data_IF_462178328538
#
_entry.id   IF_462178328538
#
_cell.length_a   1.000
_cell.length_b   1.000
_cell.length_c   1.000
_cell.angle_alpha   90.00
_cell.angle_beta   90.00
_cell.angle_gamma   90.00
#
_symmetry.space_group_name_H-M   'P 1'
#
loop_
_entity.id
_entity.type
_entity.pdbx_description
1 polymer ?
#
# COMPACT_ATOMS: atom_id res chain seq x y z
N UNK A 1 -3.76 24.38 -13.51
CA UNK A 1 -4.31 25.45 -12.80
C UNK A 1 -4.81 25.22 -11.14
N UNK A 2 -4.83 25.92 -10.44
CA UNK A 2 -3.80 26.14 -9.19
C UNK A 2 -5.07 25.29 -8.29
N UNK A 3 -3.95 24.41 -7.10
CA UNK A 3 -4.57 23.37 -6.13
C UNK A 3 -4.82 24.42 -4.92
N UNK A 4 -5.80 25.30 -4.96
CA UNK A 4 -6.26 26.00 -3.30
C UNK A 4 -6.85 24.86 -2.72
N UNK A 5 -6.08 24.37 -1.75
CA UNK A 5 -7.13 23.74 -0.58
C UNK A 5 -8.59 24.12 -0.19
N UNK A 6 -9.66 22.75 -0.30
CA UNK A 6 -11.36 23.26 -0.33
C UNK A 6 -10.83 23.37 1.15
N UNK A 7 -10.54 22.73 1.86
CA UNK A 7 -10.31 23.09 3.67
C UNK A 7 -10.66 24.34 3.69
N UNK A 8 -10.45 25.45 3.16
CA UNK A 8 -10.55 26.65 3.25
C UNK A 8 -11.34 27.28 2.75
N UNK A 9 -12.09 26.56 2.19
CA UNK A 9 -13.35 27.12 2.01
C UNK A 9 -14.65 26.46 2.72
N UNK A 10 -14.64 25.36 3.37
CA UNK A 10 -15.20 24.41 4.28
C UNK A 10 -14.94 25.53 5.82
N UNK A 11 -13.74 26.38 5.65
CA UNK A 11 -14.01 27.25 7.00
C UNK A 11 -14.84 28.29 7.43
N UNK A 12 -15.28 28.80 5.87
CA UNK A 12 -16.01 29.98 5.97
C UNK A 12 -17.39 29.74 5.54
N UNK A 13 -17.77 28.71 5.89
CA UNK A 13 -19.61 27.77 5.70
C UNK A 13 -20.13 28.17 7.35
N UNK A 14 -21.23 28.68 7.55
CA UNK A 14 -21.58 28.95 8.32
C UNK A 14 -22.36 27.83 9.75
N UNK A 15 -21.83 27.81 11.19
CA UNK A 15 -21.83 26.54 11.60
C UNK A 15 -23.27 25.74 11.25
N UNK A 16 -24.47 26.14 11.02
CA UNK A 16 -25.77 26.11 10.71
C UNK A 16 -25.60 25.20 9.51
N UNK A 17 -24.85 25.44 8.28
CA UNK A 17 -25.14 24.97 6.98
C UNK A 17 -23.79 23.96 6.90
N UNK A 18 -22.83 23.95 7.92
CA UNK A 18 -21.87 22.60 8.04
C UNK A 18 -23.02 21.55 8.65
N UNK A 19 -23.69 21.77 9.66
CA UNK A 19 -24.08 20.80 10.36
C UNK A 19 -25.53 20.04 9.35
N UNK A 20 -26.15 20.83 8.72
CA UNK A 20 -26.93 20.51 7.63
C UNK A 20 -26.48 19.69 6.28
N UNK A 21 -25.20 20.03 5.88
CA UNK A 21 -24.33 18.84 5.15
C UNK A 21 -24.31 17.63 5.57
N UNK A 22 -23.79 18.06 7.20
CA UNK A 22 -22.84 16.25 7.59
C UNK A 22 -24.34 15.71 8.22
N UNK A 23 -25.73 16.23 8.32
CA UNK A 23 -26.65 15.65 8.56
C UNK A 23 -27.47 14.33 7.58
N UNK A 24 -27.53 15.36 6.15
CA UNK A 24 -28.05 15.23 5.20
C UNK A 24 -26.97 13.50 4.62
N UNK A 25 -25.95 14.35 4.40
CA UNK A 25 -24.86 13.32 4.11
C UNK A 25 -24.92 11.52 5.09
N UNK A 26 -25.03 12.07 6.49
CA UNK A 26 -25.40 11.06 7.03
C UNK A 26 -26.78 9.95 6.99
N UNK A 27 -28.08 10.75 6.68
CA UNK A 27 -28.98 10.05 6.70
C UNK A 27 -28.95 8.94 5.21
N UNK A 28 -28.39 10.09 4.38
CA UNK A 28 -28.25 9.42 2.75
C UNK A 28 -27.39 8.41 3.18
N UNK A 29 -26.10 8.18 3.33
CA UNK A 29 -25.24 7.39 3.94
C UNK A 29 -26.17 5.77 4.47
N UNK A 30 -26.89 6.12 5.47
CA UNK A 30 -27.73 4.97 6.26
C UNK A 30 -28.49 3.79 5.48
N UNK A 31 -29.23 5.02 4.19
CA UNK A 31 -29.86 4.44 3.28
C UNK A 31 -29.38 3.52 2.52
N UNK A 32 -27.92 3.82 2.16
CA UNK A 32 -26.97 3.07 0.92
C UNK A 32 -26.56 2.31 1.94
N UNK A 33 -26.35 1.80 3.02
CA UNK A 33 -25.48 1.11 3.87
C UNK A 33 -23.89 1.38 3.30
N UNK A 34 -23.34 2.74 3.82
CA UNK A 34 -22.19 3.13 3.56
C UNK A 34 -21.50 4.21 5.24
N UNK A 35 -20.07 3.78 5.12
CA UNK A 35 -19.92 4.59 6.39
C UNK A 35 -19.61 5.77 6.53
N UNK A 36 -20.22 6.98 7.34
CA UNK A 36 -19.56 7.93 7.11
C UNK A 36 -18.33 8.51 7.01
N UNK A 37 -17.37 7.87 6.87
CA UNK A 37 -16.05 8.51 5.99
C UNK A 37 -15.81 8.66 4.90
N UNK A 38 -16.54 7.83 4.41
CA UNK A 38 -16.91 7.42 2.28
C UNK A 38 -17.65 9.08 2.12
N UNK A 39 -18.43 9.78 3.17
CA UNK A 39 -18.90 10.72 2.28
C UNK A 39 -18.29 12.04 2.13
N UNK A 40 -16.94 12.12 3.17
CA UNK A 40 -16.36 12.81 2.90
C UNK A 40 -15.27 13.68 1.55
N UNK A 41 -15.29 12.41 1.15
CA UNK A 41 -13.59 12.68 -0.22
C UNK A 41 -14.95 13.79 -1.00
N UNK A 42 -16.26 13.09 -1.21
CA UNK A 42 -16.98 14.72 -2.35
C UNK A 42 -16.95 16.29 -1.97
N UNK A 43 -16.69 16.55 -0.62
CA UNK A 43 -16.84 17.37 -0.01
C UNK A 43 -15.56 18.36 -0.52
N UNK A 44 -14.29 17.59 -0.28
CA UNK A 44 -13.07 18.04 -0.45
C UNK A 44 -12.53 18.53 -2.17
N UNK A 45 -13.47 18.25 -3.01
CA UNK A 45 -13.53 18.61 -4.32
C UNK A 45 -14.47 19.56 -5.06
N UNK A 46 -15.38 20.09 -3.79
CA UNK A 46 -16.49 21.45 -3.95
C UNK A 46 -15.96 22.44 -4.51
N UNK A 47 -16.38 23.13 -5.40
CA UNK A 47 -16.12 24.57 -5.84
C UNK A 47 -17.45 25.77 -4.91
N UNK A 48 -17.44 26.72 -5.01
CA UNK A 48 -18.16 27.80 -4.03
C UNK A 48 -19.94 27.70 -5.24
N UNK A 49 -19.65 27.63 -6.23
CA UNK A 49 -20.87 27.42 -7.33
C UNK A 49 -21.46 26.00 -7.16
N UNK A 50 -20.88 25.16 -6.57
CA UNK A 50 -21.61 23.39 -6.20
C UNK A 50 -22.30 23.81 -4.67
N UNK A 51 -22.03 24.75 -3.91
CA UNK A 51 -22.78 24.80 -2.93
C UNK A 51 -24.29 25.67 -2.90
N UNK A 52 -24.33 26.47 -4.09
CA UNK A 52 -25.39 27.35 -4.43
C UNK A 52 -26.07 26.13 -5.16
N UNK A 53 -25.71 25.72 -5.90
CA UNK A 53 -26.01 24.41 -6.65
C UNK A 53 -26.95 23.48 -5.85
N UNK A 54 -26.30 22.99 -4.91
CA UNK A 54 -26.77 21.92 -3.61
C UNK A 54 -27.66 22.29 -2.96
N UNK A 55 -27.97 23.22 -2.73
CA UNK A 55 -28.73 24.21 -1.64
C UNK A 55 -30.21 24.05 -2.74
N UNK A 56 -29.93 24.44 -4.23
CA UNK A 56 -31.11 24.18 -5.45
C UNK A 56 -31.66 23.02 -6.10
N UNK A 57 -30.77 22.18 -6.22
CA UNK A 57 -31.12 20.90 -7.02
C UNK A 57 -30.89 19.88 -5.72
N UNK A 58 -31.94 18.56 -6.10
CA UNK A 58 -32.19 17.18 -5.46
C UNK A 58 -30.96 16.75 -6.28
N UNK A 59 -30.07 16.51 -5.74
CA UNK A 59 -28.61 15.34 -5.52
C UNK A 59 -29.02 14.36 -4.86
N UNK A 60 -28.96 13.00 -5.50
CA UNK A 60 -28.40 11.88 -4.70
C UNK A 60 -27.05 11.79 -4.60
N UNK A 61 -27.16 11.47 -3.31
CA UNK A 61 -25.57 11.60 -2.70
C UNK A 61 -25.70 10.31 -3.40
N UNK A 62 -24.30 9.78 -4.38
CA UNK A 62 -23.56 8.64 -4.60
C UNK A 62 -22.72 7.94 -3.57
N UNK A 63 -23.62 6.92 -3.21
CA UNK A 63 -22.31 6.06 -2.30
C UNK A 63 -21.42 5.86 -3.23
N UNK A 64 -20.07 6.70 -2.84
CA UNK A 64 -18.84 6.59 -3.36
C UNK A 64 -18.14 5.11 -3.40
N UNK A 65 -18.46 4.28 -3.02
CA UNK A 65 -18.28 2.54 -3.29
C UNK A 65 -17.36 2.37 -4.44
N UNK A 66 -15.95 3.03 -3.96
CA UNK A 66 -14.90 3.18 -4.82
C UNK A 66 -15.43 4.00 -6.19
N UNK A 67 -14.07 4.59 -6.73
CA UNK A 67 -14.31 5.38 -8.09
C UNK A 67 -15.29 4.15 -9.20
N UNK A 68 -16.24 4.63 -9.68
CA UNK A 68 -16.26 3.61 -10.72
C UNK A 68 -15.32 3.53 -11.76
N UNK A 69 -14.51 2.52 -11.98
CA UNK A 69 -13.51 2.37 -12.68
C UNK A 69 -13.92 2.07 -13.74
N UNK A 70 -14.21 2.98 -14.83
CA UNK A 70 -14.50 2.48 -16.32
C UNK A 70 -13.31 1.72 -16.93
N UNK A 71 -13.56 0.47 -17.33
CA UNK A 71 -12.86 0.10 -18.42
C UNK A 71 -12.00 0.34 -19.30
N UNK A 72 -10.94 0.44 -19.02
CA UNK A 72 -9.53 0.97 -19.85
C UNK A 72 -9.56 0.86 -21.32
N UNK A 73 -9.79 -0.50 -21.51
CA UNK A 73 -9.30 -1.20 -22.60
C UNK A 73 -9.97 -1.70 -23.50
N UNK A 74 -11.73 -1.50 -23.29
CA UNK A 74 -12.81 -1.40 -24.30
C UNK A 74 -13.23 -0.37 -24.98
N UNK A 75 -12.76 0.62 -24.41
CA UNK A 75 -13.11 2.29 -25.26
C UNK A 75 -14.30 2.25 -25.29
N UNK A 76 -15.60 1.57 -24.30
CA UNK A 76 -16.46 1.26 -23.76
C UNK A 76 -16.96 2.33 -22.34
N UNK A 77 -17.27 3.42 -22.91
CA UNK A 77 -17.11 4.24 -21.37
C UNK A 77 -18.25 4.12 -20.67
N UNK A 78 -19.53 3.00 -20.66
CA UNK A 78 -20.74 2.58 -19.82
C UNK A 78 -20.16 1.23 -19.93
N UNK A 79 -18.96 0.30 -19.86
CA UNK A 79 -18.81 -0.57 -19.11
C UNK A 79 -17.99 -0.55 -17.75
N UNK A 80 -18.83 -0.95 -16.62
CA UNK A 80 -18.64 -1.20 -15.74
C UNK A 80 -18.22 -2.32 -15.21
N UNK A 81 -16.37 -2.50 -14.66
CA UNK A 81 -16.31 -3.20 -14.30
C UNK A 81 -16.94 -4.25 -12.52
N UNK A 82 -17.22 -5.32 -13.16
CA UNK A 82 -18.15 -6.27 -11.88
C UNK A 82 -16.38 -6.75 -10.61
N UNK A 83 -17.67 -6.83 -9.31
CA UNK A 83 -16.85 -8.06 -8.77
C UNK A 83 -16.95 -9.21 -9.67
N UNK A 84 -15.67 -9.82 -9.29
CA UNK A 84 -14.98 -11.17 -9.52
C UNK A 84 -13.97 -11.75 -9.31
N UNK A 85 -13.79 -12.83 -9.52
CA UNK A 85 -11.98 -13.42 -8.79
C UNK A 85 -11.32 -13.76 -10.13
N UNK A 86 -10.28 -13.59 -9.78
CA UNK A 86 -8.77 -14.05 -10.49
C UNK A 86 -7.45 -14.99 -10.05
N UNK A 87 -7.16 -15.32 -10.84
CA UNK A 87 -5.66 -15.74 -10.52
C UNK A 87 -5.12 -14.73 -10.53
N UNK A 88 -4.12 -14.91 -8.82
CA UNK A 88 -2.53 -14.11 -8.30
C UNK A 88 -1.69 -15.27 -9.29
N UNK A 89 -1.22 -14.99 -9.91
CA UNK A 89 0.20 -15.85 -10.36
C UNK A 89 1.62 -15.32 -9.77
N UNK A 90 2.54 -15.84 -9.24
CA UNK A 90 4.03 -15.17 -8.71
C UNK A 90 4.73 -16.10 -8.98
N UNK A 91 6.21 -15.95 -9.64
CA UNK A 91 6.59 -16.79 -10.16
C UNK A 91 8.64 -16.00 -9.70
N UNK A 92 9.10 -16.75 -9.05
CA UNK A 92 10.33 -16.77 -7.95
C UNK A 92 11.40 -17.80 -7.78
N UNK A 93 12.40 -17.70 -8.27
CA UNK A 93 13.26 -18.87 -8.08
C UNK A 93 12.84 -20.03 -8.39
N UNK A 94 12.30 -20.44 -9.87
CA UNK A 94 11.52 -21.56 -9.95
C UNK A 94 10.77 -22.18 -9.53
N UNK A 95 10.21 -21.36 -8.63
CA UNK A 95 8.83 -21.50 -7.80
C UNK A 95 7.58 -20.90 -8.37
N UNK A 96 6.44 -21.20 -8.37
CA UNK A 96 5.04 -20.48 -8.35
C UNK A 96 4.31 -20.68 -7.67
N UNK A 97 3.68 -19.47 -7.18
CA UNK A 97 2.89 -19.11 -6.20
C UNK A 97 1.81 -18.74 -6.28
N UNK A 98 0.27 -19.31 -6.22
CA UNK A 98 -0.88 -18.91 -7.08
C UNK A 98 -1.98 -18.93 -5.61
N UNK A 99 -3.04 -18.04 -5.91
CA UNK A 99 -3.49 -17.80 -4.79
C UNK A 99 -5.25 -16.95 -5.77
N UNK A 100 -6.18 -17.42 -5.43
CA UNK A 100 -7.58 -17.00 -5.71
C UNK A 100 -7.59 -15.41 -5.13
N UNK A 101 -7.89 -13.87 -5.95
CA UNK A 101 -7.76 -12.66 -5.81
C UNK A 101 -9.04 -12.34 -5.71
N UNK A 102 -10.19 -11.74 -4.78
CA UNK A 102 -10.84 -10.52 -5.57
C UNK A 102 -10.24 -9.52 -6.33
N UNK A 103 -11.07 -9.40 -7.68
CA UNK A 103 -10.83 -8.56 -8.78
C UNK A 103 -12.10 -7.84 -9.07
N UNK A 104 -12.21 -6.69 -9.97
CA UNK A 104 -12.84 -6.12 -10.52
C UNK A 104 -12.64 -6.34 -12.40
N UNK A 105 -14.01 -7.31 -12.82
CA UNK A 105 -13.60 -7.60 -14.17
C UNK A 105 -14.46 -7.38 -15.34
N UNK A 106 -14.11 -6.73 -16.09
CA UNK A 106 -14.99 -6.15 -17.43
C UNK A 106 -15.78 -7.68 -18.00
N UNK A 107 -17.11 -7.34 -18.38
CA UNK A 107 -18.19 -8.51 -18.73
C UNK A 107 -18.32 -8.13 -20.14
N UNK A 108 -17.63 -7.23 -20.51
CA UNK A 108 -17.17 -7.18 -22.19
C UNK A 108 -16.08 -7.58 -22.84
N UNK A 109 -15.00 -7.30 -22.20
CA UNK A 109 -13.60 -7.63 -22.94
C UNK A 109 -12.33 -8.70 -21.87
N UNK A 110 -12.95 -8.55 -20.84
CA UNK A 110 -12.51 -9.28 -19.41
C UNK A 110 -11.25 -8.88 -18.83
N UNK A 111 -10.95 -7.28 -19.04
CA UNK A 111 -9.88 -6.31 -18.38
C UNK A 111 -10.06 -6.76 -16.76
N UNK A 112 -9.37 -7.03 -16.22
CA UNK A 112 -9.04 -7.30 -14.79
C UNK A 112 -8.25 -6.39 -14.09
N UNK A 113 -8.87 -6.27 -12.83
CA UNK A 113 -8.19 -4.81 -11.99
C UNK A 113 -8.39 -5.26 -10.52
N UNK A 114 -6.87 -5.49 -10.15
CA UNK A 114 -7.02 -6.12 -8.84
C UNK A 114 -6.24 -5.04 -7.53
N UNK A 115 -6.81 -5.03 -7.07
CA UNK A 115 -6.31 -3.67 -5.63
C UNK A 115 -4.75 -4.01 -5.56
N UNK A 116 -4.23 -2.52 -5.31
CA UNK A 116 -3.03 -2.66 -5.44
C UNK A 116 -2.64 -3.10 -3.89
N UNK A 117 -3.17 -2.77 -2.93
CA UNK A 117 -2.91 -3.04 -1.73
C UNK A 117 -3.10 -4.50 -1.38
N UNK A 118 -4.55 -4.95 -2.29
CA UNK A 118 -4.21 -6.72 -2.08
C UNK A 118 -2.85 -7.04 -2.62
N UNK A 119 -2.45 -6.93 -3.80
CA UNK A 119 -1.20 -7.43 -4.53
C UNK A 119 0.15 -7.51 -3.54
N UNK A 120 0.41 -6.15 -2.94
CA UNK A 120 1.22 -5.96 -2.00
C UNK A 120 1.11 -6.84 -0.75
N UNK A 121 -0.20 -7.23 -0.91
CA UNK A 121 0.10 -8.03 0.87
C UNK A 121 0.39 -9.69 0.27
N UNK A 122 -0.20 -10.06 -0.85
CA UNK A 122 0.35 -11.16 -1.27
C UNK A 122 1.73 -11.14 -1.97
N UNK A 123 2.42 -10.24 -2.25
CA UNK A 123 3.68 -10.31 -2.50
C UNK A 123 4.50 -9.94 -1.24
N UNK A 124 4.04 -9.69 -0.11
CA UNK A 124 4.96 -10.11 1.33
C UNK A 124 4.19 -11.35 1.93
N UNK A 125 3.30 -12.21 1.57
CA UNK A 125 3.06 -13.25 2.01
C UNK A 125 4.05 -14.23 1.11
N UNK A 126 4.17 -14.10 0.03
CA UNK A 126 5.33 -14.80 -1.08
C UNK A 126 6.39 -14.92 -0.31
N UNK A 127 6.97 -13.41 -0.22
CA UNK A 127 8.22 -12.99 0.54
C UNK A 127 8.65 -13.94 1.66
N UNK A 128 7.52 -13.61 2.39
CA UNK A 128 7.66 -14.24 4.11
C UNK A 128 8.10 -15.80 3.73
N UNK A 129 7.55 -16.30 2.56
CA UNK A 129 7.56 -18.21 2.73
C UNK A 129 8.96 -18.17 1.97
N UNK A 130 9.06 -17.34 1.20
CA UNK A 130 11.05 -17.47 0.88
C UNK A 130 11.97 -16.83 1.70
N UNK A 131 11.60 -15.87 2.90
CA UNK A 131 12.27 -15.95 4.06
C UNK A 131 12.42 -17.26 4.68
N UNK A 132 11.07 -17.76 4.75
CA UNK A 132 11.45 -19.32 5.54
C UNK A 132 12.23 -20.10 5.06
N UNK A 133 11.81 -20.39 3.37
CA UNK A 133 11.94 -21.43 3.25
C UNK A 133 12.52 -21.69 1.57
N UNK A 134 12.69 -20.52 1.22
CA UNK A 134 13.37 -19.79 -0.20
C UNK A 134 14.81 -20.80 -0.62
N UNK A 135 14.93 -21.24 -1.53
CA UNK A 135 16.28 -20.67 -2.09
C UNK A 135 17.00 -19.67 -1.68
N UNK A 136 18.50 -19.83 -1.18
CA UNK A 136 19.72 -18.75 -1.29
C UNK A 136 19.93 -18.64 -2.28
N UNK A 137 19.04 -17.36 -3.24
CA UNK A 137 19.47 -16.95 -4.95
C UNK A 137 19.20 -15.85 -4.79
N UNK A 138 19.72 -15.34 -5.97
CA UNK A 138 19.44 -13.39 -6.19
C UNK A 138 17.92 -13.27 -6.63
N UNK A 139 17.82 -13.85 -7.13
CA UNK A 139 16.01 -13.74 -7.43
C UNK A 139 14.81 -13.42 -5.92
N UNK A 140 15.24 -14.83 -5.52
CA UNK A 140 14.99 -14.49 -3.79
C UNK A 140 14.74 -13.50 -3.17
N UNK A 141 16.40 -13.14 -3.19
CA UNK A 141 16.74 -12.11 -2.20
C UNK A 141 16.23 -10.50 -2.75
N UNK A 142 16.48 -10.61 -3.96
CA UNK A 142 15.79 -9.06 -4.92
C UNK A 142 14.29 -9.29 -4.53
N UNK A 143 13.57 -10.22 -4.62
CA UNK A 143 12.02 -10.37 -4.29
C UNK A 143 11.83 -9.40 -3.17
N UNK A 144 12.35 -10.63 -1.97
CA UNK A 144 12.02 -10.33 -0.65
C UNK A 144 12.56 -8.64 -0.17
N UNK A 145 13.67 -8.15 -0.96
CA UNK A 145 14.08 -6.57 -0.49
C UNK A 145 13.00 -5.64 -1.16
N UNK A 146 12.55 -5.92 -2.28
CA UNK A 146 11.56 -5.21 -3.39
C UNK A 146 10.06 -4.89 -2.26
N UNK A 147 10.08 -5.86 -2.17
CA UNK A 147 8.86 -6.05 -0.82
C UNK A 147 8.80 -5.58 0.21
N UNK A 148 10.09 -4.84 0.58
CA UNK A 148 10.40 -4.78 1.54
C UNK A 148 10.43 -2.75 1.49
N UNK A 149 10.48 -2.47 -0.08
CA UNK A 149 10.19 -0.79 -0.28
C UNK A 149 11.66 -0.60 0.07
N UNK A 150 12.77 -1.79 0.02
CA UNK A 150 14.30 -0.99 0.47
C UNK A 150 14.95 -0.85 -1.02
N UNK A 151 15.71 0.30 -1.60
CA UNK A 151 16.39 0.51 -2.44
C UNK A 151 17.66 -0.24 -2.06
N UNK A 152 18.58 -1.24 -3.48
CA UNK A 152 19.89 -1.53 -3.65
C UNK A 152 20.81 -0.85 -2.34
N UNK A 153 20.71 0.72 -2.33
CA UNK A 153 21.73 1.14 -2.11
C UNK A 153 21.61 1.37 0.09
N UNK A 154 19.95 1.50 -0.44
CA UNK A 154 19.45 1.75 1.31
C UNK A 154 20.15 0.21 1.82
N UNK A 155 19.90 -0.41 1.66
CA UNK A 155 20.31 -2.02 1.74
C UNK A 155 21.43 -2.52 1.85
N UNK A 156 22.42 -1.79 1.35
CA UNK A 156 23.99 -1.88 0.65
C UNK A 156 24.27 -1.14 1.94
N UNK A 157 23.90 -0.01 2.38
CA UNK A 157 24.69 1.24 3.29
C UNK A 157 24.01 0.02 4.93
N UNK A 158 23.31 -0.41 4.92
CA UNK A 158 22.49 -1.14 6.35
C UNK A 158 23.37 -2.32 6.46
N UNK A 159 23.97 -2.97 5.28
CA UNK A 159 24.98 -4.01 5.52
C UNK A 159 26.53 -3.83 5.47
N UNK A 160 26.71 -2.31 5.45
CA UNK A 160 27.88 -1.45 5.28
C UNK A 160 28.92 -2.48 3.89
N UNK A 161 28.36 -2.56 3.09
CA UNK A 161 28.53 -2.91 1.77
C UNK A 161 28.58 -2.24 0.52
N UNK A 162 28.85 -2.10 -0.48
CA UNK A 162 28.50 -1.58 -1.60
C UNK A 162 27.33 -1.85 -2.17
N UNK A 163 26.97 -1.02 -3.12
CA UNK A 163 25.55 -1.25 -4.22
C UNK A 163 26.02 -2.13 -5.31
N UNK A 164 26.86 -2.16 -6.03
CA UNK A 164 27.44 -3.31 -6.80
C UNK A 164 27.76 -4.58 -6.57
N UNK A 165 27.64 -4.70 -4.74
CA UNK A 165 27.87 -6.04 -4.04
C UNK A 165 26.30 -6.75 -4.36
N UNK A 166 25.34 -6.01 -3.89
CA UNK A 166 23.93 -6.73 -3.86
C UNK A 166 23.58 -6.73 -5.21
N UNK A 167 23.80 -6.03 -5.91
CA UNK A 167 23.88 -5.85 -7.87
C UNK A 167 24.31 -7.69 -8.42
N UNK A 168 25.24 -7.56 -7.69
CA UNK A 168 26.01 -8.77 -8.53
C UNK A 168 25.20 -10.02 -7.97
N UNK A 169 24.65 -10.08 -6.56
CA UNK A 169 24.43 -10.93 -5.68
C UNK A 169 22.48 -10.97 -6.64
N UNK A 170 22.15 -10.26 -6.47
CA UNK A 170 20.94 -10.10 -7.14
C UNK A 170 20.39 -10.51 -9.01
N UNK A 171 21.92 -10.09 -9.57
CA UNK A 171 21.91 -10.82 -11.11
C UNK A 171 22.22 -12.10 -10.89
N UNK A 172 22.31 -13.04 -9.66
CA UNK A 172 23.30 -14.18 -9.66
C UNK A 172 24.42 -14.47 -9.97
N UNK A 173 25.60 -12.91 -10.60
CA UNK A 173 26.78 -12.85 -10.82
C UNK A 173 28.17 -13.66 -10.09
N UNK A 174 27.44 -13.38 -8.25
CA UNK A 174 28.37 -13.91 -7.30
C UNK A 174 26.92 -14.27 -6.15
N UNK A 175 27.22 -15.75 -5.55
CA UNK A 175 26.41 -16.22 -4.77
C UNK A 175 26.23 -15.25 -3.55
N UNK A 176 25.03 -15.32 -3.11
CA UNK A 176 24.21 -14.37 -1.86
C UNK A 176 25.23 -15.35 -0.76
N UNK A 177 25.64 -13.88 0.17
CA UNK A 177 25.91 -14.50 1.08
C UNK A 177 24.42 -14.23 2.48
N UNK A 178 25.13 -15.56 3.33
CA UNK A 178 23.97 -16.60 4.48
C UNK A 178 23.65 -15.75 4.99
N UNK A 179 24.85 -14.54 5.48
CA UNK A 179 24.37 -13.35 6.70
C UNK A 179 23.94 -12.46 6.25
N UNK A 180 23.85 -11.83 5.03
CA UNK A 180 22.90 -10.92 4.15
C UNK A 180 21.34 -10.98 3.89
N UNK A 181 21.61 -12.41 3.50
CA UNK A 181 20.35 -13.53 3.25
C UNK A 181 19.38 -13.75 4.46
N UNK A 182 20.43 -13.79 6.02
CA UNK A 182 19.39 -14.13 7.11
C UNK A 182 18.78 -12.52 7.44
N UNK A 183 19.69 -11.62 7.12
CA UNK A 183 18.98 -10.29 7.60
C UNK A 183 17.63 -9.79 6.89
N UNK A 184 18.21 -10.15 5.77
CA UNK A 184 16.51 -9.87 4.95
C UNK A 184 15.86 -10.63 4.95
N UNK A 185 16.04 -11.97 5.12
CA UNK A 185 14.96 -13.03 5.77
C UNK A 185 14.10 -12.23 7.25
N UNK A 186 14.51 -11.96 8.14
CA UNK A 186 14.13 -11.52 9.46
C UNK A 186 13.52 -10.16 9.51
N UNK A 187 14.39 -9.52 8.77
CA UNK A 187 13.17 -8.11 7.96
C UNK A 187 11.82 -8.55 7.23
N UNK A 188 12.27 -9.12 6.43
CA UNK A 188 10.80 -9.87 5.89
C UNK A 188 9.68 -10.34 6.59
N UNK A 189 10.53 -11.08 7.48
CA UNK A 189 9.41 -11.96 8.68
C UNK A 189 9.00 -11.09 9.83
N UNK A 190 9.77 -10.02 10.07
CA UNK A 190 9.15 -9.11 10.64
C UNK A 190 8.43 -8.04 9.97
N UNK A 191 8.08 -8.02 8.83
CA UNK A 191 7.61 -7.31 7.92
C UNK A 191 5.83 -7.82 7.90
N UNK A 192 5.85 -8.86 7.88
CA UNK A 192 4.36 -9.89 8.03
C UNK A 192 4.01 -9.73 9.07
N UNK A 193 4.47 -8.89 10.59
CA UNK A 193 4.01 -8.97 11.99
C UNK A 193 2.82 -7.95 12.07
N UNK A 194 1.75 -7.45 12.79
CA UNK A 194 0.65 -7.16 12.40
C UNK A 194 0.88 -5.57 12.59
N UNK A 195 2.18 -5.43 13.75
CA UNK A 195 2.34 -4.08 14.41
C UNK A 195 3.26 -2.73 13.77
N UNK A 196 3.02 -3.41 12.21
CA UNK A 196 4.13 -2.86 11.35
C UNK A 196 5.78 -2.42 12.25
N UNK A 197 6.25 -2.68 12.96
CA UNK A 197 7.36 -2.56 13.55
C UNK A 197 8.67 -3.42 12.99
N UNK A 198 9.69 -3.04 12.56
CA UNK A 198 11.04 -4.06 12.43
C UNK A 198 12.31 -3.55 13.08
N UNK A 199 12.12 -4.30 14.23
CA UNK A 199 13.47 -4.41 14.91
C UNK A 199 14.43 -4.48 14.75
N UNK A 200 14.46 -5.29 13.97
CA UNK A 200 15.81 -5.22 13.27
C UNK A 200 16.56 -4.37 12.38
N UNK A 201 15.43 -3.86 11.16
CA UNK A 201 15.70 -3.07 10.21
C UNK A 201 16.08 -2.09 11.34
N UNK A 202 15.52 -1.12 12.76
CA UNK A 202 15.98 0.06 13.39
C UNK A 202 16.94 -0.65 14.04
N UNK A 203 17.64 -1.68 14.25
CA UNK A 203 18.79 -1.65 14.94
C UNK A 203 19.80 -1.69 13.61
N UNK A 204 19.93 -2.31 12.94
CA UNK A 204 20.55 -1.93 12.09
C UNK A 204 20.59 -0.66 11.48
N UNK A 205 19.51 -0.01 11.21
CA UNK A 205 19.26 1.52 11.33
C UNK A 205 20.39 2.41 12.24
N UNK A 206 20.17 2.08 13.17
CA UNK A 206 20.84 2.63 14.78
C UNK A 206 22.62 2.81 14.37
N UNK A 207 22.95 1.04 14.13
CA UNK A 207 24.41 0.85 14.19
C UNK A 207 24.41 1.56 13.42
N UNK A 208 24.12 1.97 12.13
CA UNK A 208 25.12 2.90 10.38
C UNK A 208 24.98 3.50 11.00
N UNK A 209 24.05 4.10 11.85
CA UNK A 209 24.57 5.73 12.19
C UNK A 209 25.36 5.88 13.31
N UNK A 210 25.98 4.96 13.87
CA UNK A 210 27.41 5.06 14.61
C UNK A 210 26.84 5.51 16.44
N UNK A 211 25.84 5.65 16.85
CA UNK A 211 25.44 5.62 18.17
C UNK A 211 26.43 4.94 18.72
N UNK A 212 27.23 5.68 19.70
CA UNK A 212 28.01 5.03 21.01
C UNK A 212 26.84 5.22 21.96
N UNK A 213 27.45 3.64 22.80
CA UNK A 213 26.75 3.28 23.82
C UNK A 213 27.93 3.98 25.00
N UNK A 214 27.31 4.19 26.04
CA UNK A 214 28.13 5.02 27.37
C UNK A 214 29.09 4.38 27.42
N UNK A 215 30.28 4.39 27.81
CA UNK A 215 31.32 4.09 28.23
C UNK A 215 31.07 2.85 29.42
N UNK A 216 29.98 3.50 30.33
CA UNK A 216 29.83 2.76 32.10
C UNK A 216 27.73 2.75 31.32
N UNK A 217 27.24 1.36 31.44
CA UNK A 217 26.06 1.01 31.28
C UNK A 217 26.11 0.29 33.02
N UNK A 218 24.87 0.83 33.67
CA UNK A 218 24.50 0.20 35.17
C UNK A 218 23.52 -1.35 34.52
N UNK A 219 23.86 -2.10 34.65
CA UNK A 219 23.00 -3.52 34.59
C UNK A 219 22.60 -3.06 35.96
N UNK A 220 20.61 -3.26 36.27
CA UNK A 220 20.31 -3.79 37.29
C UNK A 220 20.37 -4.76 37.35
N UNK A 221 20.70 -5.80 39.14
CA UNK A 221 20.18 -6.95 39.21
C UNK A 221 18.67 -7.33 38.83
N UNK A 222 18.01 -8.49 38.09
CA UNK A 222 17.00 -8.99 37.81
C UNK A 222 16.50 -9.62 39.32
#
# INVERSE_FOLDING_TARGET
MKRGSVLHLIRRLGAEEKVFLTDHAREEAAREGCTTADVFYALEHATEAVVEDVKRAKWKVYCLRSPMVAANRCHNDDAILEPGEVAYRQDVSGRTFEATVPARVCPVCGEKVIDGKLLLRKEREVAAILAREGPIDGASFRFMRTTLGLRAADLAALLDITPETISKWENGRNPVLRSAWLVVADITIENGAADGRHPLRERLAALAKGKRTRKRVRLDAA
#
